data_IF_117599804148
#
_entry.id   IF_117599804148
#
_cell.length_a   1.000
_cell.length_b   1.000
_cell.length_c   1.000
_cell.angle_alpha   90.00
_cell.angle_beta   90.00
_cell.angle_gamma   90.00
#
_symmetry.space_group_name_H-M   'P 1'
#
loop_
_entity.id
_entity.type
_entity.pdbx_description
1 polymer ?
#
# COMPACT_ATOMS: atom_id res chain seq x y z
N UNK A 1 11.57 5.04 -17.57
CA UNK A 1 10.12 6.58 -17.59
C UNK A 1 10.23 7.69 -16.80
N UNK A 2 10.63 7.10 -14.84
CA UNK A 2 11.30 8.59 -14.09
C UNK A 2 12.16 9.35 -14.80
N UNK A 3 13.06 8.66 -15.10
CA UNK A 3 14.39 9.75 -15.57
C UNK A 3 14.09 10.45 -16.38
N UNK A 4 13.06 10.18 -17.73
CA UNK A 4 12.59 11.00 -18.94
C UNK A 4 11.59 12.21 -18.20
N UNK A 5 10.87 11.94 -17.15
CA UNK A 5 9.79 12.78 -16.10
C UNK A 5 10.80 13.80 -16.00
N UNK A 6 11.56 13.43 -14.73
CA UNK A 6 12.37 14.05 -14.01
C UNK A 6 13.33 15.14 -14.38
N UNK A 7 13.64 14.87 -16.06
CA UNK A 7 14.01 15.95 -16.83
C UNK A 7 12.96 17.55 -17.48
N UNK A 8 11.85 17.10 -17.05
CA UNK A 8 11.02 18.27 -16.79
C UNK A 8 10.51 18.78 -15.82
N UNK A 9 10.40 18.05 -14.92
CA UNK A 9 9.55 18.04 -13.64
C UNK A 9 10.40 18.06 -12.38
N UNK A 10 10.56 18.73 -11.47
CA UNK A 10 11.33 18.54 -10.25
C UNK A 10 10.83 17.16 -9.36
N UNK A 11 11.35 16.49 -9.01
CA UNK A 11 11.40 15.45 -8.35
C UNK A 11 10.22 15.06 -7.14
N UNK A 12 10.32 16.85 -6.43
CA UNK A 12 10.03 17.30 -4.79
C UNK A 12 8.22 17.58 -5.59
N UNK A 13 7.61 17.57 -7.05
CA UNK A 13 6.77 17.68 -7.71
C UNK A 13 6.08 16.82 -7.91
N UNK A 14 6.40 15.40 -7.68
CA UNK A 14 6.71 13.78 -8.41
C UNK A 14 5.62 13.39 -7.76
N UNK A 15 4.47 12.08 -7.51
CA UNK A 15 4.04 11.08 -6.93
C UNK A 15 4.15 10.24 -7.37
N UNK A 16 3.77 8.73 -7.07
CA UNK A 16 3.61 7.29 -7.97
C UNK A 16 2.49 6.70 -7.63
N UNK A 17 1.69 6.15 -8.80
CA UNK A 17 0.69 5.71 -8.09
C UNK A 17 0.60 4.30 -9.15
N UNK A 18 0.93 3.20 -8.67
CA UNK A 18 0.84 1.73 -9.14
C UNK A 18 -0.16 0.91 -8.34
N UNK A 19 -0.43 -0.04 -9.48
CA UNK A 19 -1.20 -1.07 -9.32
C UNK A 19 -0.16 -2.39 -9.07
N UNK A 20 -1.02 -3.42 -8.33
CA UNK A 20 -0.03 -4.57 -7.39
C UNK A 20 -0.88 -5.54 -8.57
N UNK A 21 -1.76 -5.60 -9.25
CA UNK A 21 -2.19 -6.53 -10.15
C UNK A 21 -1.40 -7.36 -11.05
N UNK A 22 -0.02 -7.60 -10.81
CA UNK A 22 0.93 -8.47 -10.36
C UNK A 22 2.14 -8.49 -9.92
N UNK A 23 2.13 -7.94 -8.68
CA UNK A 23 2.69 -7.89 -7.36
C UNK A 23 3.93 -7.34 -7.53
N UNK A 24 3.80 -6.20 -8.43
CA UNK A 24 5.21 -5.56 -8.71
C UNK A 24 5.00 -4.07 -8.39
N UNK A 25 4.07 -3.52 -7.67
CA UNK A 25 3.49 -2.10 -6.69
C UNK A 25 4.49 -1.56 -6.00
N UNK A 26 5.31 -2.83 -4.57
CA UNK A 26 5.92 -2.65 -3.81
C UNK A 26 7.61 -2.43 -4.66
N UNK A 27 8.07 -3.35 -5.27
CA UNK A 27 9.52 -3.12 -5.97
C UNK A 27 9.64 -1.95 -6.67
N UNK A 28 8.48 -1.38 -7.58
CA UNK A 28 8.37 -0.16 -8.36
C UNK A 28 8.31 0.95 -7.17
N UNK A 29 7.64 1.14 -5.86
CA UNK A 29 7.52 2.08 -5.28
C UNK A 29 8.95 2.35 -4.64
N UNK A 30 9.87 1.08 -4.25
CA UNK A 30 11.10 0.88 -3.90
C UNK A 30 11.84 1.58 -4.59
N UNK A 31 12.00 1.45 -5.83
CA UNK A 31 12.83 2.12 -6.70
C UNK A 31 12.58 3.21 -7.25
N UNK A 32 11.05 3.91 -6.86
CA UNK A 32 10.76 5.42 -6.95
C UNK A 32 11.12 6.34 -6.03
N UNK A 33 11.44 5.50 -4.62
CA UNK A 33 11.82 6.23 -3.07
C UNK A 33 13.41 6.58 -3.72
N UNK A 34 14.38 5.20 -3.99
CA UNK A 34 15.26 5.51 -4.46
C UNK A 34 16.02 6.65 -5.73
N UNK A 35 14.81 6.35 -6.28
CA UNK A 35 15.07 7.98 -7.29
C UNK A 35 14.67 9.49 -6.47
N UNK A 36 14.63 9.48 -5.29
CA UNK A 36 13.95 10.75 -4.86
C UNK A 36 12.20 10.88 -4.49
N UNK A 37 11.83 10.38 -5.40
CA UNK A 37 10.53 9.87 -5.39
C UNK A 37 9.95 10.15 -3.41
N UNK A 38 9.32 11.01 -2.91
CA UNK A 38 8.83 10.93 -1.80
C UNK A 38 7.42 11.08 -1.65
N UNK A 39 6.36 10.98 -2.98
CA UNK A 39 4.62 10.70 -2.75
C UNK A 39 4.10 9.50 -3.17
N UNK A 40 3.46 8.86 -2.78
CA UNK A 40 3.56 7.80 -2.66
C UNK A 40 1.80 7.20 -2.94
N UNK A 41 0.59 7.32 -3.62
CA UNK A 41 -0.20 7.03 -3.74
C UNK A 41 -0.49 5.40 -3.30
N UNK A 42 -1.69 4.84 -2.89
CA UNK A 42 -1.89 3.81 -2.17
C UNK A 42 -3.27 4.12 -1.66
N UNK A 43 -4.16 2.57 -1.89
CA UNK A 43 -5.79 2.27 -1.26
C UNK A 43 -5.38 1.72 0.18
N UNK A 44 -6.39 1.87 1.13
CA UNK A 44 -6.68 1.44 2.06
C UNK A 44 -7.04 -0.07 1.70
N UNK A 45 -6.51 -1.17 2.44
CA UNK A 45 -7.09 -2.70 2.42
C UNK A 45 -6.84 -2.89 0.67
N UNK A 46 -6.17 -2.64 -0.35
CA UNK A 46 -6.32 -2.91 -1.42
C UNK A 46 -7.36 -2.17 -2.00
N UNK A 47 -7.84 -1.70 -1.71
CA UNK A 47 -9.62 -1.01 -2.31
C UNK A 47 -9.45 -0.64 -3.61
N UNK A 48 -10.10 -0.84 -4.67
CA UNK A 48 -10.34 -0.69 -5.55
C UNK A 48 -10.57 -1.92 -6.83
N UNK A 49 -9.87 -2.14 -8.13
CA UNK A 49 -10.09 -3.00 -9.08
C UNK A 49 -9.23 -2.89 -10.53
N UNK A 50 -9.45 -3.63 -11.06
CA UNK A 50 -8.89 -3.18 -12.67
C UNK A 50 -10.23 -3.81 -13.66
N UNK A 51 -10.90 -2.34 -13.99
CA UNK A 51 -12.38 -2.97 -14.92
C UNK A 51 -11.81 -3.88 -15.89
N UNK A 52 -10.44 -4.16 -16.49
CA UNK A 52 -10.29 -4.71 -17.43
C UNK A 52 -9.45 -6.28 -17.80
N UNK A 53 -9.74 -6.21 -16.00
CA UNK A 53 -9.09 -7.99 -15.33
C UNK A 53 -10.09 -8.29 -14.22
N UNK A 54 -10.91 -8.80 -14.66
CA UNK A 54 -11.94 -9.27 -13.49
C UNK A 54 -11.45 -10.33 -12.89
N UNK A 55 -10.98 -9.92 -11.38
CA UNK A 55 -10.26 -10.41 -10.21
C UNK A 55 -9.38 -10.36 -9.60
N UNK A 56 -8.51 -9.14 -10.59
CA UNK A 56 -7.45 -8.84 -10.64
C UNK A 56 -7.05 -7.91 -9.19
N UNK A 57 -6.02 -7.92 -8.74
CA UNK A 57 -5.97 -6.34 -7.74
C UNK A 57 -5.58 -5.46 -8.28
N UNK A 58 -6.55 -4.23 -7.59
CA UNK A 58 -6.06 -3.35 -7.98
C UNK A 58 -4.94 -2.12 -7.46
N UNK A 59 -5.44 -1.28 -6.83
CA UNK A 59 -4.35 -0.72 -6.17
C UNK A 59 -3.68 -1.02 -5.09
N UNK A 60 -1.93 -0.70 -5.34
CA UNK A 60 -1.13 -1.28 -3.79
C UNK A 60 -2.11 -1.30 -2.41
N UNK A 61 -2.46 -1.96 -1.49
CA UNK A 61 -2.71 -1.86 0.21
C UNK A 61 -1.71 -0.61 0.63
N UNK A 62 -2.46 0.44 1.49
CA UNK A 62 -1.77 1.10 2.02
C UNK A 62 -1.03 0.67 3.48
N UNK A 63 -1.38 -0.78 3.55
CA UNK A 63 -1.05 -1.22 5.13
C UNK A 63 0.35 -1.57 4.34
N UNK A 64 0.72 -2.52 3.48
CA UNK A 64 1.63 -3.07 3.00
C UNK A 64 2.49 -2.30 2.47
N UNK A 65 2.35 -0.82 2.26
CA UNK A 65 3.19 0.42 1.74
C UNK A 65 3.87 0.77 2.98
N UNK A 66 2.89 1.03 4.06
CA UNK A 66 3.50 1.63 5.39
C UNK A 66 4.40 0.60 6.08
N UNK A 67 4.32 -0.88 5.84
CA UNK A 67 5.09 -1.96 6.63
C UNK A 67 6.18 -1.58 6.08
N UNK A 68 6.34 -1.60 4.83
CA UNK A 68 7.39 -1.97 4.16
C UNK A 68 8.63 -0.66 5.01
N UNK A 69 7.81 1.00 4.36
CA UNK A 69 8.68 2.02 4.95
C UNK A 69 8.71 1.92 5.83
N UNK A 70 7.97 1.41 7.38
CA UNK A 70 8.28 1.14 8.56
C UNK A 70 9.55 0.57 8.90
N UNK A 71 9.72 -0.91 8.24
CA UNK A 71 10.74 -1.83 8.51
C UNK A 71 12.02 -1.28 7.44
N UNK A 72 12.02 -0.34 6.32
CA UNK A 72 13.26 0.75 6.21
C UNK A 72 13.80 2.01 6.84
N UNK A 73 12.71 2.18 8.20
CA UNK A 73 13.28 3.13 8.12
C UNK A 73 12.65 4.13 7.86
N UNK A 74 11.89 4.53 6.85
CA UNK A 74 11.43 5.47 6.43
C UNK A 74 10.05 6.29 6.91
N UNK A 75 10.26 7.69 7.37
CA UNK A 75 9.36 8.19 8.48
C UNK A 75 7.30 8.33 7.65
N UNK A 76 6.32 8.19 7.82
CA UNK A 76 5.26 8.16 7.38
C UNK A 76 4.36 9.39 8.24
N UNK A 77 4.90 8.91 9.37
CA UNK A 77 3.52 9.69 10.11
C UNK A 77 2.34 9.15 10.47
N UNK A 78 2.17 7.82 9.82
CA UNK A 78 0.88 7.14 9.69
C UNK A 78 0.90 6.54 10.96
N UNK A 79 -0.14 5.72 11.47
CA UNK A 79 0.10 4.69 12.97
C UNK A 79 -0.79 3.84 12.35
N UNK A 80 0.22 2.04 11.93
CA UNK A 80 -0.35 1.22 11.21
C UNK A 80 -1.64 0.47 11.66
N UNK A 81 -1.72 0.62 13.24
CA UNK A 81 -2.53 0.02 13.67
C UNK A 81 -3.85 0.80 13.74
N UNK A 82 -4.28 1.65 13.62
CA UNK A 82 -5.03 2.32 13.29
C UNK A 82 -5.65 2.63 12.04
N UNK A 83 -4.81 2.38 10.99
CA UNK A 83 -4.83 2.04 9.72
C UNK A 83 -5.46 0.49 9.04
N UNK A 84 -5.19 -0.06 10.08
CA UNK A 84 -5.42 -1.42 9.64
C UNK A 84 -6.85 -1.63 10.27
N UNK A 85 -7.40 -1.04 11.65
CA UNK A 85 -9.09 -0.70 12.04
C UNK A 85 -9.40 0.08 10.72
N UNK A 86 -9.24 1.00 10.27
CA UNK A 86 -10.10 1.52 9.15
C UNK A 86 -10.16 0.82 8.20
N UNK A 87 -8.90 -0.29 7.72
CA UNK A 87 -9.40 -1.46 6.94
C UNK A 87 -10.61 -2.44 7.32
N UNK A 88 -10.31 -3.02 8.02
CA UNK A 88 -11.30 -3.64 8.73
C UNK A 88 -12.28 -2.95 8.53
N UNK A 89 -12.95 -1.66 8.64
CA UNK A 89 -14.01 -1.20 9.04
C UNK A 89 -14.81 -1.28 7.31
N UNK A 90 -14.21 -0.74 6.61
CA UNK A 90 -14.47 -0.46 5.36
C UNK A 90 -14.67 -2.16 4.64
N UNK A 91 -13.45 -3.40 5.20
CA UNK A 91 -13.86 -4.38 4.30
C UNK A 91 -15.40 -5.36 4.62
N UNK A 92 -15.42 -5.09 5.98
CA UNK A 92 -16.73 -5.42 6.87
C UNK A 92 -17.70 -4.59 6.12
N UNK A 93 -17.90 -3.76 6.05
CA UNK A 93 -19.15 -2.96 5.14
C UNK A 93 -19.24 -3.48 4.21
N UNK A 94 -18.14 -4.01 3.19
CA UNK A 94 -18.17 -4.21 1.35
C UNK A 94 -18.30 -5.35 1.26
N UNK A 95 -18.21 -5.85 2.82
CA UNK A 95 -19.10 -7.49 2.32
C UNK A 95 -17.58 -8.18 1.87
N UNK A 96 -16.63 -7.66 1.82
CA UNK A 96 -14.97 -8.68 1.09
C UNK A 96 -13.64 -8.52 1.93
N UNK A 97 -13.02 -9.16 2.10
CA UNK A 97 -11.94 -9.35 2.85
C UNK A 97 -10.41 -8.40 2.54
N UNK A 98 -9.73 -8.09 3.17
CA UNK A 98 -8.85 -7.08 2.94
C UNK A 98 -7.91 -7.49 1.67
N UNK A 99 -7.46 -6.52 0.65
CA UNK A 99 -6.55 -7.26 -0.14
C UNK A 99 -5.09 -6.39 0.32
N UNK A 100 -4.80 -6.42 1.82
CA UNK A 100 -3.50 -6.17 2.38
C UNK A 100 -2.51 -7.88 3.04
N UNK A 101 -1.95 -7.57 2.51
CA UNK A 101 -1.22 -8.81 2.99
C UNK A 101 -0.16 -8.49 4.09
N UNK A 102 -0.34 -7.62 5.05
CA UNK A 102 -0.03 -6.94 6.53
C UNK A 102 -1.08 -7.49 7.15
N UNK A 103 -2.22 -6.88 6.55
CA UNK A 103 -3.28 -6.74 7.59
C UNK A 103 -4.09 -8.39 8.04
N UNK A 104 -3.97 -9.05 6.63
CA UNK A 104 -4.14 -10.30 7.14
C UNK A 104 -3.37 -11.27 8.14
N UNK A 105 -2.10 -10.85 7.71
CA UNK A 105 -1.14 -11.85 8.64
C UNK A 105 -0.88 -10.73 9.84
N UNK A 106 -0.92 -9.71 10.08
CA UNK A 106 -0.93 -9.29 11.62
C UNK A 106 -2.67 -9.20 12.36
N UNK A 107 -3.60 -9.44 11.73
CA UNK A 107 -4.91 -9.43 12.29
C UNK A 107 -5.16 -10.50 12.94
N UNK A 108 -4.29 -11.87 12.65
CA UNK A 108 -4.13 -13.31 13.03
C UNK A 108 -3.28 -12.99 14.20
N UNK A 109 -2.19 -12.50 14.36
CA UNK A 109 -1.76 -12.55 15.58
C UNK A 109 -2.10 -11.79 16.94
N UNK A 110 -2.93 -10.78 16.41
CA UNK A 110 -3.78 -10.00 17.10
C UNK A 110 -4.73 -10.98 17.96
N UNK A 111 -5.83 -11.43 17.50
CA UNK A 111 -6.54 -12.98 17.93
C UNK A 111 -6.19 -13.68 18.15
N UNK A 112 -4.60 -14.17 18.70
CA UNK A 112 -4.03 -14.98 19.81
C UNK A 112 -3.43 -14.93 21.07
N UNK A 113 -2.85 -13.53 20.79
CA UNK A 113 -2.26 -12.65 22.12
C UNK A 113 -3.54 -12.39 22.73
N UNK A 114 -5.08 -12.04 22.03
CA UNK A 114 -5.94 -11.91 23.18
C UNK A 114 -7.02 -12.90 24.01
N UNK A 115 -6.10 -14.15 23.66
CA UNK A 115 -6.57 -15.72 24.30
C UNK A 115 -5.94 -16.23 24.80
N UNK A 116 -4.61 -15.33 25.82
CA UNK A 116 -4.33 -15.84 26.69
C UNK A 116 -4.54 -14.66 27.88
#
# INVERSE_FOLDING_TARGET
MLEAVMGFVPVDKLAVHFHDTYGQALSNILVSLQMGISTVDSSVSGLGGWQYAKGASGNVATEDVVYMLDGLGVKTNVNLGKLMLAGEFISKHLGRPSGSKTAIALSKVTARTSKL
#
